data_IF_981563086466
#
_entry.id   IF_981563086466
#
_cell.length_a   1.000
_cell.length_b   1.000
_cell.length_c   1.000
_cell.angle_alpha   90.00
_cell.angle_beta   90.00
_cell.angle_gamma   90.00
#
_symmetry.space_group_name_H-M   'P 1'
#
loop_
_entity.id
_entity.type
_entity.pdbx_description
1 polymer ?
#
# COMPACT_ATOMS: atom_id res chain seq x y z
N UNK A 1 0.96 18.18 19.37
CA UNK A 1 1.69 17.86 18.39
C UNK A 1 0.81 18.60 16.92
N UNK A 2 0.97 18.62 16.10
CA UNK A 2 0.77 20.31 15.48
C UNK A 2 -0.93 19.45 15.02
N UNK A 3 -1.59 19.50 14.51
CA UNK A 3 -3.00 18.70 14.15
C UNK A 3 -3.03 18.70 12.78
N UNK A 4 -2.79 17.73 12.27
CA UNK A 4 -2.66 17.37 11.28
C UNK A 4 -3.89 18.03 10.44
N UNK A 5 -4.06 19.14 9.27
CA UNK A 5 -5.00 19.56 8.52
C UNK A 5 -6.24 18.85 7.86
N UNK A 6 -7.24 19.44 8.21
CA UNK A 6 -8.58 18.55 7.51
C UNK A 6 -8.59 17.66 6.76
N UNK A 7 -8.38 18.80 5.10
CA UNK A 7 -8.01 18.55 3.93
C UNK A 7 -7.19 16.91 3.82
N UNK A 8 -6.17 17.47 4.38
CA UNK A 8 -5.19 16.45 4.28
C UNK A 8 -5.46 14.82 4.69
N UNK A 9 -6.23 14.97 6.00
CA UNK A 9 -6.84 13.85 6.49
C UNK A 9 -7.78 12.93 5.40
N UNK A 10 -8.65 14.01 5.23
CA UNK A 10 -9.39 13.46 4.21
C UNK A 10 -9.05 13.16 2.90
N UNK A 11 -8.21 13.87 2.06
CA UNK A 11 -7.45 12.74 1.12
C UNK A 11 -6.61 11.58 1.71
N UNK A 12 -6.12 11.21 3.10
CA UNK A 12 -5.16 10.25 3.25
C UNK A 12 -6.30 9.37 3.63
N UNK A 13 -7.59 9.65 4.20
CA UNK A 13 -8.99 9.03 4.62
C UNK A 13 -9.80 8.12 2.76
N UNK A 14 -9.73 8.78 2.00
CA UNK A 14 -9.93 8.67 0.65
C UNK A 14 -8.98 7.58 -0.04
N UNK A 15 -7.82 8.30 0.22
CA UNK A 15 -6.47 7.43 -0.77
C UNK A 15 -6.77 5.72 0.44
N UNK A 16 -6.46 6.15 1.22
CA UNK A 16 -6.69 4.62 2.18
C UNK A 16 -8.23 3.58 1.03
N UNK A 17 -9.00 4.55 1.12
CA UNK A 17 -10.70 3.87 0.57
C UNK A 17 -10.00 2.96 -0.82
N UNK A 18 -9.40 3.57 -1.62
CA UNK A 18 -9.26 3.26 -2.68
C UNK A 18 -8.19 2.18 -2.76
N UNK A 19 -7.10 2.40 -2.05
CA UNK A 19 -6.48 1.39 -1.76
C UNK A 19 -7.02 -0.29 -1.26
N UNK A 20 -8.22 -0.12 -0.54
CA UNK A 20 -8.76 -0.66 -0.25
C UNK A 20 -9.45 -1.84 -1.00
N UNK A 21 -10.50 -1.07 -1.84
CA UNK A 21 -10.98 -1.30 -2.78
C UNK A 21 -9.72 -2.11 -3.67
N UNK A 22 -8.86 -1.27 -4.25
CA UNK A 22 -7.73 -2.45 -5.26
C UNK A 22 -7.64 -3.51 -4.80
N UNK A 23 -6.55 -3.82 -3.58
CA UNK A 23 -6.99 -4.78 -2.74
C UNK A 23 -7.84 -5.96 -3.19
N UNK A 24 -8.59 -5.81 -2.72
CA UNK A 24 -10.63 -6.25 -2.84
C UNK A 24 -10.75 -7.00 -4.52
N UNK A 25 -10.39 -5.74 -5.16
CA UNK A 25 -11.08 -6.61 -6.56
C UNK A 25 -9.23 -7.51 -6.83
N UNK A 26 -8.27 -7.10 -6.42
CA UNK A 26 -7.11 -7.76 -7.10
C UNK A 26 -7.48 -9.23 -6.39
N UNK A 27 -7.59 -9.48 -5.14
CA UNK A 27 -8.40 -10.58 -4.49
C UNK A 27 -9.39 -11.52 -5.15
N UNK A 28 -10.39 -10.75 -6.07
CA UNK A 28 -11.05 -11.30 -6.83
C UNK A 28 -10.92 -12.07 -8.11
N UNK A 29 -9.32 -11.12 -8.86
CA UNK A 29 -8.98 -11.89 -9.91
C UNK A 29 -8.32 -12.66 -9.47
N UNK A 30 -7.64 -12.84 -8.50
CA UNK A 30 -6.71 -14.00 -7.85
C UNK A 30 -7.58 -15.77 -7.65
N UNK A 31 -8.96 -15.47 -7.10
CA UNK A 31 -9.95 -16.31 -7.49
C UNK A 31 -10.38 -16.39 -8.73
N UNK A 32 -10.75 -15.87 -9.63
CA UNK A 32 -10.73 -16.35 -10.86
C UNK A 32 -10.07 -16.88 -11.71
N UNK A 33 -8.37 -16.28 -10.86
CA UNK A 33 -7.34 -17.00 -11.51
C UNK A 33 -7.27 -18.64 -11.06
N UNK A 34 -7.80 -18.83 -10.10
CA UNK A 34 -7.54 -19.89 -9.44
C UNK A 34 -8.54 -21.02 -10.23
N UNK A 35 -9.19 -20.39 -10.54
CA UNK A 35 -11.35 -21.29 -11.11
C UNK A 35 -10.22 -21.80 -12.20
N UNK A 36 -9.43 -21.00 -13.43
CA UNK A 36 -9.68 -20.93 -14.70
C UNK A 36 -7.91 -21.73 -14.66
N UNK A 37 -7.17 -21.98 -13.90
CA UNK A 37 -5.45 -22.41 -13.81
C UNK A 37 -5.78 -23.90 -13.89
N UNK A 38 -7.02 -24.33 -14.56
CA UNK A 38 -7.39 -26.00 -14.51
C UNK A 38 -5.87 -26.47 -14.90
N UNK A 39 -5.39 -25.79 -16.18
CA UNK A 39 -4.34 -26.62 -16.83
C UNK A 39 -2.92 -25.28 -16.81
N UNK A 40 -1.48 -26.03 -16.67
CA UNK A 40 -0.41 -25.06 -16.85
C UNK A 40 -0.06 -24.49 -17.86
N UNK A 41 -0.98 -24.02 -18.74
CA UNK A 41 -0.46 -23.29 -20.14
C UNK A 41 0.32 -21.84 -19.55
N UNK A 42 0.65 -21.24 -20.76
CA UNK A 42 1.42 -19.98 -20.52
C UNK A 42 0.70 -18.73 -20.26
N UNK A 43 -0.29 -19.02 -20.82
CA UNK A 43 -1.14 -17.79 -19.96
C UNK A 43 -1.71 -17.55 -18.58
N UNK A 44 -2.02 -18.95 -18.20
CA UNK A 44 -2.34 -19.23 -16.67
C UNK A 44 -1.16 -18.47 -15.61
N UNK A 45 0.40 -19.26 -16.28
CA UNK A 45 1.58 -18.50 -15.94
C UNK A 45 1.80 -17.23 -15.99
N UNK A 46 1.64 -16.16 -17.20
CA UNK A 46 1.30 -14.90 -17.39
C UNK A 46 0.43 -14.52 -16.42
N UNK A 47 -0.35 -14.64 -15.84
CA UNK A 47 -1.37 -14.35 -15.40
C UNK A 47 -1.58 -14.21 -13.73
N UNK A 48 -0.40 -15.48 -12.92
CA UNK A 48 -0.06 -15.52 -11.95
C UNK A 48 1.07 -14.38 -11.54
N UNK A 49 2.12 -14.46 -12.24
CA UNK A 49 2.45 -13.47 -12.54
C UNK A 49 2.13 -12.13 -12.80
N UNK A 50 1.48 -11.70 -13.31
CA UNK A 50 0.68 -10.66 -13.83
C UNK A 50 0.20 -10.18 -11.66
N UNK A 51 -0.36 -11.36 -11.11
CA UNK A 51 -1.44 -11.13 -10.13
C UNK A 51 -0.01 -11.04 -8.85
N UNK A 52 0.91 -11.32 -8.93
CA UNK A 52 2.47 -11.46 -7.66
C UNK A 52 2.99 -9.62 -8.04
N UNK A 53 2.96 -9.89 -9.37
CA UNK A 53 3.70 -8.20 -9.44
C UNK A 53 2.49 -6.82 -9.45
N UNK A 54 1.38 -6.88 -8.85
CA UNK A 54 0.00 -6.15 -8.73
C UNK A 54 0.15 -6.30 -7.49
N UNK A 55 0.00 -7.15 -6.61
CA UNK A 55 0.25 -7.11 -4.96
C UNK A 55 1.22 -6.39 -4.48
N UNK A 56 2.67 -6.94 -5.24
CA UNK A 56 4.02 -6.20 -4.77
C UNK A 56 3.40 -4.77 -4.76
N UNK A 57 3.10 -3.99 -5.76
CA UNK A 57 2.61 -2.71 -6.10
C UNK A 57 1.50 -1.92 -5.09
N UNK A 58 0.91 -3.01 -4.60
CA UNK A 58 -0.21 -2.46 -3.86
C UNK A 58 0.46 -2.58 -2.47
N UNK A 59 1.24 -3.32 -2.09
CA UNK A 59 2.16 -3.61 -0.89
C UNK A 59 2.78 -2.19 -0.71
N UNK A 60 3.59 -1.84 -1.90
CA UNK A 60 4.45 -0.93 -1.64
C UNK A 60 3.97 0.88 -1.86
N UNK A 61 2.91 0.48 -2.36
CA UNK A 61 2.21 1.81 -2.54
C UNK A 61 1.24 2.07 -1.19
N UNK A 62 0.43 1.00 -0.45
CA UNK A 62 0.17 1.26 1.06
C UNK A 62 1.48 1.76 1.54
N UNK A 63 2.58 1.02 1.72
CA UNK A 63 3.29 1.39 2.33
C UNK A 63 3.83 2.77 2.04
N UNK A 64 4.02 3.20 1.06
CA UNK A 64 4.36 4.63 1.12
C UNK A 64 3.35 5.47 1.12
N UNK A 65 2.13 4.91 1.55
CA UNK A 65 0.72 6.22 1.97
C UNK A 65 0.82 6.32 3.52
N UNK A 66 1.27 5.23 3.97
CA UNK A 66 1.22 5.37 5.26
C UNK A 66 2.56 6.61 6.34
N UNK A 67 4.27 5.95 5.14
CA UNK A 67 4.63 6.68 5.68
C UNK A 67 4.65 8.25 5.31
N UNK A 68 4.01 8.68 4.04
CA UNK A 68 3.42 9.94 3.65
C UNK A 68 2.28 10.49 5.23
N UNK A 69 1.35 9.72 5.46
CA UNK A 69 0.80 9.93 6.67
C UNK A 69 1.37 10.36 8.14
N UNK A 70 2.50 9.15 8.16
CA UNK A 70 3.17 9.27 9.29
C UNK A 70 4.31 10.93 9.08
N UNK A 71 4.58 11.35 8.10
CA UNK A 71 5.65 12.35 7.56
C UNK A 71 4.68 13.96 8.12
N UNK A 72 3.65 14.04 7.67
CA UNK A 72 2.62 15.22 7.76
C UNK A 72 2.01 15.04 9.50
N UNK A 73 2.49 14.04 10.28
CA UNK A 73 2.09 14.13 11.68
C UNK A 73 0.71 13.33 12.18
N UNK A 74 0.46 13.04 11.40
CA UNK A 74 -0.16 11.47 11.61
C UNK A 74 0.50 9.85 12.48
N UNK A 75 -0.19 9.35 12.76
CA UNK A 75 -0.07 8.19 13.82
C UNK A 75 -0.24 6.48 12.91
N UNK A 76 0.51 5.85 12.70
CA UNK A 76 0.41 4.49 12.09
C UNK A 76 0.93 3.38 13.37
N UNK A 77 -0.35 3.22 13.84
CA UNK A 77 0.17 2.20 15.05
C UNK A 77 1.16 0.94 14.49
N UNK A 78 1.10 0.16 13.49
CA UNK A 78 1.73 -0.80 13.42
C UNK A 78 3.26 -0.46 12.73
N UNK A 79 3.90 0.50 12.53
CA UNK A 79 4.99 1.18 12.22
C UNK A 79 6.07 1.57 13.08
N UNK A 80 7.60 0.92 12.69
CA UNK A 80 8.50 1.03 13.47
C UNK A 80 8.80 2.58 13.93
N UNK A 81 9.24 2.72 15.13
CA UNK A 81 10.09 3.90 15.65
C UNK A 81 10.99 4.48 14.68
N UNK A 82 11.80 3.53 13.66
CA UNK A 82 13.04 4.02 12.78
C UNK A 82 12.20 4.13 11.68
N UNK A 83 11.21 3.64 11.29
CA UNK A 83 10.13 4.48 10.32
C UNK A 83 9.36 5.38 10.33
N UNK A 84 9.49 5.54 11.70
CA UNK A 84 8.30 6.94 12.10
C UNK A 84 9.42 8.31 11.91
N UNK A 85 10.68 8.09 12.90
CA UNK A 85 11.73 9.01 12.29
C UNK A 85 12.43 9.04 11.16
N UNK A 86 12.42 8.06 10.39
CA UNK A 86 12.60 8.20 8.64
C UNK A 86 11.40 8.76 7.92
N UNK A 87 10.12 8.71 8.40
CA UNK A 87 8.59 9.19 7.73
C UNK A 87 9.07 11.17 8.06
N UNK A 88 9.58 11.25 9.04
CA UNK A 88 9.09 12.66 9.63
C UNK A 88 11.02 13.61 9.42
N UNK A 89 11.18 12.91 8.09
CA UNK A 89 12.84 13.59 8.39
C UNK A 89 13.53 13.99 9.50
N UNK A 90 13.17 12.76 10.64
CA UNK A 90 14.64 12.82 12.04
C UNK A 90 15.83 12.17 11.64
N UNK A 91 16.02 11.23 10.83
CA UNK A 91 17.18 10.54 10.21
C UNK A 91 17.95 11.52 9.72
N UNK A 92 17.65 12.21 8.79
CA UNK A 92 18.44 13.57 7.44
C UNK A 92 19.48 14.06 7.97
N UNK A 93 19.58 14.63 9.26
CA UNK A 93 20.03 15.59 10.10
C UNK A 93 21.64 15.65 10.17
N UNK A 94 22.33 14.47 8.90
CA UNK A 94 23.98 15.03 9.26
C UNK A 94 24.05 14.36 7.39
N UNK A 95 23.67 15.74 6.95
CA UNK A 95 24.46 16.14 5.69
C UNK A 95 24.91 17.63 5.44
#
# INVERSE_FOLDING_TARGET
MPQVPTHVRENHEKTAHLLFQARATLNAVERIAEDVSSNSTPSSESLHVLIDLLRDKLNQADRAHELEWVGVGGICPDMTPEDIARARGELGGLS
#
